data_IF_862449097251
#
_entry.id   IF_862449097251
#
_cell.length_a   1.000
_cell.length_b   1.000
_cell.length_c   1.000
_cell.angle_alpha   90.00
_cell.angle_beta   90.00
_cell.angle_gamma   90.00
#
_symmetry.space_group_name_H-M   'P 1'
#
loop_
_entity.id
_entity.type
_entity.pdbx_description
1 polymer ?
#
# COMPACT_ATOMS: atom_id res chain seq x y z
N UNK A 1 -4.63 1.93 18.05
CA UNK A 1 -3.27 1.98 18.42
C UNK A 1 -2.52 2.92 17.33
N UNK A 2 -2.91 2.57 16.41
CA UNK A 2 -2.49 3.87 15.02
C UNK A 2 -2.63 5.12 15.31
N UNK A 3 -4.56 5.07 15.40
CA UNK A 3 -5.09 6.63 15.61
C UNK A 3 -4.28 6.87 17.28
N UNK A 4 -4.13 6.39 17.78
CA UNK A 4 -3.41 6.76 19.47
C UNK A 4 -2.08 7.50 18.89
N UNK A 5 -1.50 7.23 18.08
CA UNK A 5 0.21 7.34 18.11
C UNK A 5 -0.17 8.89 16.90
N UNK A 6 -1.03 8.70 15.96
CA UNK A 6 -1.25 9.89 15.22
C UNK A 6 -1.77 11.14 15.82
N UNK A 7 -2.55 10.84 17.00
CA UNK A 7 -3.46 11.84 17.63
C UNK A 7 -2.23 12.42 18.82
N UNK A 8 -1.33 11.33 19.29
CA UNK A 8 -0.32 12.09 19.96
C UNK A 8 1.01 13.24 19.33
N UNK A 9 0.90 12.65 17.79
CA UNK A 9 1.63 13.24 17.01
C UNK A 9 1.09 14.79 16.81
N UNK A 10 0.40 15.05 16.60
CA UNK A 10 -0.78 16.12 16.64
C UNK A 10 -0.18 16.78 17.93
N UNK A 11 -0.50 16.60 18.75
CA UNK A 11 -0.54 16.96 20.26
C UNK A 11 0.82 17.46 20.54
N UNK A 12 2.00 16.80 19.92
CA UNK A 12 3.34 16.95 20.34
C UNK A 12 3.49 18.30 18.99
N UNK A 13 3.27 17.69 17.87
CA UNK A 13 3.26 19.68 16.77
C UNK A 13 2.82 20.90 17.16
N UNK A 14 1.76 20.79 17.92
CA UNK A 14 0.93 22.14 19.02
C UNK A 14 2.33 22.42 19.74
N UNK A 15 2.61 22.30 20.33
CA UNK A 15 4.35 22.12 21.55
C UNK A 15 5.37 22.85 20.97
N UNK A 16 5.66 22.65 19.52
CA UNK A 16 6.61 22.82 18.76
C UNK A 16 7.13 24.54 18.42
N UNK A 17 7.68 24.81 19.30
CA UNK A 17 8.08 26.68 19.10
C UNK A 17 8.64 26.89 17.69
N UNK A 18 9.86 25.73 17.13
CA UNK A 18 10.27 26.55 16.14
C UNK A 18 9.06 26.24 14.60
N UNK A 19 8.37 25.90 14.96
CA UNK A 19 7.25 26.37 13.72
C UNK A 19 6.32 27.16 13.77
N UNK A 20 5.67 27.73 12.56
CA UNK A 20 4.86 28.76 12.75
C UNK A 20 3.71 28.28 12.50
N UNK A 21 2.26 28.95 12.95
CA UNK A 21 1.37 28.37 13.29
C UNK A 21 0.41 27.48 12.45
N UNK A 22 0.56 28.36 10.94
CA UNK A 22 0.68 28.22 9.52
C UNK A 22 0.98 26.46 8.86
N UNK A 23 2.34 26.63 9.68
CA UNK A 23 2.91 25.33 9.18
C UNK A 23 2.71 23.90 9.96
N UNK A 24 1.92 23.83 11.42
CA UNK A 24 1.15 23.30 12.32
C UNK A 24 0.12 22.88 11.80
N UNK A 25 -1.14 23.91 10.98
CA UNK A 25 -1.97 23.83 10.52
C UNK A 25 -1.71 22.75 9.50
N UNK A 26 -0.87 22.87 8.50
CA UNK A 26 -0.53 22.05 7.43
C UNK A 26 -0.03 21.08 7.64
N UNK A 27 0.53 20.55 8.90
CA UNK A 27 1.32 19.34 9.16
C UNK A 27 -0.24 18.67 9.70
N UNK A 28 -0.80 19.41 10.58
CA UNK A 28 -2.44 18.62 11.59
C UNK A 28 -3.04 18.11 10.56
N UNK A 29 -3.29 18.94 9.59
CA UNK A 29 -4.37 18.60 7.81
C UNK A 29 -3.77 17.16 6.72
N UNK A 30 -1.98 17.55 6.94
CA UNK A 30 -1.65 15.89 6.33
C UNK A 30 -2.11 14.53 7.07
N UNK A 31 -1.67 14.77 8.52
CA UNK A 31 -1.64 13.53 9.23
C UNK A 31 -3.28 13.23 9.57
N UNK A 32 -4.44 14.12 9.35
CA UNK A 32 -5.32 13.85 9.67
C UNK A 32 -6.45 13.22 8.29
N UNK A 33 -5.82 13.70 7.25
CA UNK A 33 -5.82 12.83 6.12
C UNK A 33 -5.46 11.82 5.22
N UNK A 34 -4.40 11.50 6.05
CA UNK A 34 -2.90 9.98 6.23
C UNK A 34 -4.44 8.42 6.37
N UNK A 35 -4.15 7.77 5.12
CA UNK A 35 -4.95 6.62 5.20
C UNK A 35 -3.96 5.53 5.60
N UNK A 36 -4.64 4.81 6.28
CA UNK A 36 -4.13 3.55 6.64
C UNK A 36 -4.34 1.91 5.68
N UNK A 37 -3.62 1.29 5.79
CA UNK A 37 -3.76 -0.02 5.17
C UNK A 37 -3.07 -0.65 6.11
N UNK A 38 -3.84 -1.89 6.94
CA UNK A 38 -3.29 -2.78 7.53
C UNK A 38 -3.86 -4.69 7.22
N UNK A 39 -2.50 -4.95 7.44
CA UNK A 39 -2.34 -6.70 6.76
C UNK A 39 -2.15 -7.05 5.72
N UNK A 40 -3.62 -7.01 5.11
CA UNK A 40 -3.73 -7.25 3.64
C UNK A 40 -5.09 -6.34 2.60
N UNK A 41 -4.92 -6.40 1.71
CA UNK A 41 -5.96 -6.22 0.72
C UNK A 41 -7.47 -6.49 1.11
N UNK A 42 -8.52 -6.12 1.04
CA UNK A 42 -9.93 -6.46 0.54
C UNK A 42 -10.22 -7.92 -0.06
N UNK A 43 -10.10 -7.35 -1.22
CA UNK A 43 -10.21 -8.10 -2.58
C UNK A 43 -9.51 -9.54 -2.65
N UNK A 44 -8.53 -10.33 -1.56
CA UNK A 44 -7.73 -11.04 -0.80
C UNK A 44 -9.04 -11.97 -0.41
N UNK A 45 -10.26 -11.74 0.27
CA UNK A 45 -11.24 -11.79 0.98
C UNK A 45 -12.77 -12.48 -0.01
N UNK A 46 -12.23 -12.41 -1.60
CA UNK A 46 -13.16 -12.66 -2.08
C UNK A 46 -12.58 -13.48 -3.48
N UNK A 47 -12.40 -14.17 -3.33
CA UNK A 47 -12.02 -15.81 -4.69
C UNK A 47 -11.79 -15.25 -5.61
N UNK A 48 -13.35 -14.41 -6.37
CA UNK A 48 -13.58 -14.34 -7.73
C UNK A 48 -12.74 -13.13 -7.71
N UNK A 49 -12.05 -12.21 -7.27
CA UNK A 49 -11.85 -10.96 -7.35
C UNK A 49 -10.34 -11.22 -7.23
N UNK A 50 -9.67 -12.25 -6.65
CA UNK A 50 -8.30 -12.81 -7.19
C UNK A 50 -8.35 -13.55 -8.47
N UNK A 51 -9.17 -14.29 -8.84
CA UNK A 51 -9.19 -14.82 -9.67
C UNK A 51 -9.06 -13.70 -10.88
N UNK A 52 -9.77 -13.16 -11.13
CA UNK A 52 -10.13 -12.26 -11.97
C UNK A 52 -8.62 -11.19 -11.83
N UNK A 53 -7.77 -10.50 -10.87
CA UNK A 53 -6.48 -10.62 -11.04
C UNK A 53 -5.74 -11.37 -11.86
N UNK A 54 -5.80 -12.33 -11.46
CA UNK A 54 -4.37 -13.48 -11.75
C UNK A 54 -5.31 -14.33 -13.23
N UNK A 55 -6.03 -13.76 -13.83
CA UNK A 55 -7.08 -14.06 -15.17
C UNK A 55 -5.94 -14.70 -16.33
N UNK A 56 -4.62 -13.71 -16.37
CA UNK A 56 -4.16 -13.67 -17.57
C UNK A 56 -2.67 -14.56 -16.91
N UNK A 57 -2.47 -14.42 -15.59
CA UNK A 57 -1.07 -15.37 -15.30
C UNK A 57 -1.65 -16.77 -15.73
N UNK A 58 0.03 -17.80 -16.30
CA UNK A 58 -0.63 -18.97 -16.35
C UNK A 58 1.14 -19.72 -15.56
N UNK A 59 0.34 -20.35 -15.04
CA UNK A 59 1.69 -21.27 -14.07
C UNK A 59 2.02 -22.50 -15.04
N UNK A 60 2.98 -23.01 -15.40
CA UNK A 60 3.47 -24.49 -16.39
C UNK A 60 4.31 -25.40 -15.43
N UNK A 61 3.71 -26.37 -14.87
CA UNK A 61 3.84 -27.81 -14.00
C UNK A 61 5.36 -28.04 -14.82
N UNK A 62 6.60 -28.47 -13.94
CA UNK A 62 7.58 -28.55 -14.46
C UNK A 62 8.46 -27.71 -15.62
N UNK A 63 7.72 -26.49 -15.72
CA UNK A 63 8.33 -25.41 -16.81
C UNK A 63 8.97 -24.17 -16.23
N UNK A 64 9.65 -24.03 -15.06
CA UNK A 64 9.81 -23.26 -14.08
C UNK A 64 10.61 -22.05 -15.31
N UNK A 65 11.13 -21.98 -16.33
CA UNK A 65 11.85 -20.81 -17.17
C UNK A 65 10.69 -20.58 -18.02
N UNK A 66 9.97 -21.09 -18.34
CA UNK A 66 8.62 -20.66 -18.90
C UNK A 66 7.42 -19.79 -17.78
N UNK A 67 7.29 -20.12 -17.60
CA UNK A 67 6.49 -19.65 -15.95
C UNK A 67 7.31 -18.14 -15.62
N UNK A 68 8.72 -18.08 -14.97
CA UNK A 68 9.09 -17.09 -14.89
C UNK A 68 8.84 -16.17 -15.69
N UNK A 69 9.28 -16.28 -17.25
CA UNK A 69 9.19 -15.70 -18.42
C UNK A 69 7.78 -14.86 -18.18
N UNK A 70 7.02 -15.56 -18.47
CA UNK A 70 5.59 -15.33 -18.25
C UNK A 70 4.63 -14.00 -17.46
N UNK A 71 5.87 -14.50 -16.09
CA UNK A 71 5.43 -13.63 -14.85
C UNK A 71 6.16 -12.08 -15.27
N UNK A 72 7.29 -11.89 -15.94
CA UNK A 72 7.69 -10.81 -16.46
C UNK A 72 7.26 -10.44 -16.81
N UNK A 73 6.93 -10.97 -18.33
CA UNK A 73 5.46 -10.32 -19.04
C UNK A 73 4.31 -9.84 -19.03
N UNK A 74 4.03 -10.46 -18.07
CA UNK A 74 2.66 -10.21 -17.43
C UNK A 74 2.98 -8.28 -16.41
N UNK A 75 3.85 -8.80 -15.97
CA UNK A 75 4.17 -7.69 -14.66
C UNK A 75 5.06 -6.47 -15.90
N UNK A 76 5.05 -6.35 -16.83
CA UNK A 76 5.96 -5.58 -17.34
C UNK A 76 4.24 -5.12 -18.11
N UNK A 77 3.94 -5.81 -18.64
CA UNK A 77 2.49 -5.45 -19.13
C UNK A 77 1.33 -4.65 -18.46
N UNK A 78 1.63 -5.24 -17.04
CA UNK A 78 0.39 -4.37 -15.79
C UNK A 78 0.95 -2.78 -15.80
N UNK A 79 2.27 -2.75 -15.64
CA UNK A 79 3.42 -1.29 -15.43
C UNK A 79 2.91 -0.62 -16.52
N UNK A 80 2.97 -0.99 -17.97
CA UNK A 80 2.57 -0.21 -19.00
C UNK A 80 1.35 0.25 -19.22
N UNK A 81 0.45 -0.43 -18.43
CA UNK A 81 -1.33 -0.42 -18.66
C UNK A 81 -1.23 0.98 -18.14
N UNK A 82 -0.76 0.84 -16.75
CA UNK A 82 -0.85 1.95 -15.46
C UNK A 82 -0.38 3.65 -16.02
N UNK A 83 0.39 3.36 -17.09
CA UNK A 83 0.79 4.70 -17.34
C UNK A 83 -0.01 5.32 -17.78
N UNK A 84 -0.99 5.27 -18.65
CA UNK A 84 -2.48 6.32 -19.32
C UNK A 84 -3.41 5.93 -18.37
N UNK A 85 -3.39 5.05 -16.88
CA UNK A 85 -4.49 5.52 -15.73
C UNK A 85 -4.62 6.11 -15.08
N UNK A 86 -5.16 6.47 -14.38
CA UNK A 86 -5.04 7.51 -13.36
C UNK A 86 -4.69 6.39 -11.55
N UNK A 87 -3.85 7.26 -10.89
CA UNK A 87 -3.55 6.76 -10.03
C UNK A 87 -4.48 5.90 -8.95
N UNK A 88 -4.38 4.40 -9.09
CA UNK A 88 -5.12 3.67 -8.17
C UNK A 88 -4.71 3.61 -6.84
N UNK A 89 -5.10 4.25 -5.92
CA UNK A 89 -4.98 4.88 -4.36
C UNK A 89 -5.34 3.43 -3.27
N UNK A 90 -6.16 2.51 -3.92
CA UNK A 90 -6.75 1.37 -3.43
C UNK A 90 -5.45 0.02 -3.11
N UNK A 91 -5.16 0.26 -4.33
CA UNK A 91 -3.53 -0.61 -4.62
C UNK A 91 -3.05 -0.74 -3.41
N UNK A 92 -2.13 -2.04 -2.97
CA UNK A 92 -0.68 -1.76 -2.36
C UNK A 92 0.38 -1.91 -2.48
N UNK A 93 1.43 -0.86 -1.82
CA UNK A 93 2.96 -0.91 -2.25
C UNK A 93 3.54 -2.74 -2.13
N UNK A 94 3.11 -3.13 -1.13
CA UNK A 94 3.95 -4.99 -1.35
C UNK A 94 2.57 -5.72 -1.09
N UNK A 95 2.97 -7.33 -0.61
CA UNK A 95 2.25 -8.28 -0.75
C UNK A 95 1.97 -8.30 0.68
N UNK A 96 1.01 -8.66 1.69
CA UNK A 96 0.72 -9.11 2.67
C UNK A 96 1.97 -10.24 3.70
N UNK A 97 2.67 -10.81 2.91
CA UNK A 97 3.74 -11.74 3.01
C UNK A 97 4.90 -11.54 3.67
N UNK A 98 4.95 -9.55 3.60
CA UNK A 98 6.14 -8.84 4.73
C UNK A 98 5.96 -8.57 6.16
N UNK A 99 6.96 -8.82 6.46
CA UNK A 99 6.75 -8.19 8.02
C UNK A 99 7.95 -6.66 7.61
N UNK A 100 7.02 -6.07 7.54
CA UNK A 100 7.59 -4.54 7.61
C UNK A 100 6.07 -3.64 7.70
N UNK A 101 6.79 -2.40 7.78
CA UNK A 101 5.84 -1.01 7.48
C UNK A 101 6.28 0.20 6.91
N UNK A 102 5.40 0.51 5.75
CA UNK A 102 5.94 1.83 4.66
C UNK A 102 5.25 2.89 5.00
N UNK A 103 5.83 3.99 4.66
CA UNK A 103 4.78 5.25 4.70
C UNK A 103 5.17 5.46 3.19
N UNK A 104 4.07 6.14 2.42
CA UNK A 104 4.20 6.42 0.76
C UNK A 104 3.39 8.03 0.61
N UNK A 105 4.30 8.66 0.32
CA UNK A 105 4.20 10.19 0.53
C UNK A 105 3.59 11.20 -0.91
N UNK A 106 3.48 10.01 -1.68
CA UNK A 106 2.19 10.01 -2.91
C UNK A 106 0.85 10.05 -2.62
N UNK A 107 0.67 9.05 -1.69
CA UNK A 107 -0.70 8.89 -1.49
C UNK A 107 -0.97 8.83 0.11
N UNK A 108 -0.29 9.80 0.50
CA UNK A 108 -0.39 9.73 2.40
C UNK A 108 -0.76 8.93 2.99
N UNK A 109 -0.49 7.72 2.72
CA UNK A 109 -0.36 6.32 3.24
C UNK A 109 0.05 6.04 4.33
N UNK A 110 -0.03 5.27 5.27
CA UNK A 110 0.73 4.02 5.98
C UNK A 110 0.36 2.84 5.97
N UNK A 111 0.84 1.86 5.80
CA UNK A 111 0.87 0.24 5.57
C UNK A 111 1.79 -0.57 6.40
N UNK A 112 0.64 -1.51 7.08
CA UNK A 112 1.56 -2.27 7.96
C UNK A 112 1.11 -3.48 7.25
N UNK A 113 1.97 -4.09 7.61
CA UNK A 113 2.24 -6.01 7.04
C UNK A 113 2.35 -6.99 7.97
N UNK A 114 0.98 -7.90 8.45
CA UNK A 114 1.11 -8.77 9.45
C UNK A 114 1.22 -10.01 8.79
N UNK A 115 2.34 -10.75 9.12
CA UNK A 115 2.43 -12.05 8.81
C UNK A 115 2.22 -12.77 10.36
N UNK A 116 0.97 -12.64 10.73
CA UNK A 116 0.68 -14.06 11.86
C UNK A 116 0.84 -15.02 11.15
N UNK A 117 2.18 -15.80 11.74
CA UNK A 117 2.22 -16.80 11.67
C UNK A 117 1.56 -17.40 12.89
N UNK A 118 0.27 -17.75 12.49
CA UNK A 118 -0.37 -18.78 13.84
C UNK A 118 -0.43 -20.22 12.43
#
# INVERSE_FOLDING_TARGET
MISLIMEAFVDLLVSEDWLTEETKEFAKQKVHTMKQKIGYPDYLNDSKSVDHEYRLFKVYDGGYYKTKFQFYEQYQRDVLERIAQPVDRERWVAGAALVNAFYSPNTNEISEFLISLR
#
